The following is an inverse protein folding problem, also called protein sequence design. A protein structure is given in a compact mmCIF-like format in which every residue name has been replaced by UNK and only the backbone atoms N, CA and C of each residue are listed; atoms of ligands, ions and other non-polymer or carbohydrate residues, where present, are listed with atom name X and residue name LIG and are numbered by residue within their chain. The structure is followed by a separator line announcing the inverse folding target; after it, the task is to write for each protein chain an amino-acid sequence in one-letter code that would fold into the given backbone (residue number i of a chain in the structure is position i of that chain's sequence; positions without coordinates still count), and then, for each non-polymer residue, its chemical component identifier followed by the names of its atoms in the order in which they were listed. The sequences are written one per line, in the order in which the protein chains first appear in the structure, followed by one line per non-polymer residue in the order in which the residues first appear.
data_IF_268299597729
#
_entry.id   IF_268299597729
#
_cell.length_a   1.000
_cell.length_b   1.000
_cell.length_c   1.000
_cell.angle_alpha   90.00
_cell.angle_beta   90.00
_cell.angle_gamma   90.00
#
_symmetry.space_group_name_H-M   'P 1'
#
loop_
_entity.id
_entity.type
_entity.pdbx_description
1 polymer ?
#
# COMPACT_ATOMS: atom_id res chain seq x y z
N UNK A 1 0.20 -14.52 3.61
CA UNK A 1 -1.35 -14.95 3.35
C UNK A 1 -1.97 -15.31 2.17
N UNK A 2 -2.95 -16.53 2.23
CA UNK A 2 -4.17 -16.95 1.03
C UNK A 2 -4.66 -15.56 0.83
N UNK A 3 -5.24 -14.86 -0.18
CA UNK A 3 -6.24 -13.87 -0.59
C UNK A 3 -7.56 -15.15 -0.05
N UNK A 4 -8.51 -14.14 0.41
CA UNK A 4 -9.67 -14.53 1.27
C UNK A 4 -10.34 -15.09 -0.24
N UNK A 5 -11.13 -16.14 -0.31
CA UNK A 5 -11.84 -16.35 -1.37
C UNK A 5 -13.27 -15.69 -1.56
N UNK A 6 -13.18 -15.73 -2.53
CA UNK A 6 -14.50 -14.41 -3.06
C UNK A 6 -15.83 -15.12 -2.60
N UNK A 7 -15.53 -16.46 -3.05
CA UNK A 7 -17.04 -17.27 -1.98
C UNK A 7 -17.48 -16.96 -1.06
N UNK A 8 -16.14 -17.12 -0.10
CA UNK A 8 -16.34 -16.92 1.32
C UNK A 8 -16.85 -15.66 1.75
N UNK A 9 -16.10 -14.73 0.89
CA UNK A 9 -16.55 -13.26 1.48
C UNK A 9 -17.81 -12.74 1.36
N UNK A 10 -18.57 -13.69 -0.06
CA UNK A 10 -20.21 -12.97 -0.44
C UNK A 10 -20.79 -14.31 0.68
N UNK A 11 -20.16 -14.93 0.77
CA UNK A 11 -21.16 -15.78 2.06
C UNK A 11 -21.58 -15.12 3.05
N UNK A 12 -20.20 -14.49 4.07
CA UNK A 12 -20.29 -13.62 5.13
C UNK A 12 -20.84 -12.19 4.94
N UNK A 13 -21.02 -11.98 3.94
CA UNK A 13 -21.60 -10.69 3.28
C UNK A 13 -23.37 -11.23 3.44
N UNK A 14 -23.53 -12.12 2.95
CA UNK A 14 -24.84 -12.14 3.23
C UNK A 14 -25.52 -12.87 4.38
N UNK A 15 -24.81 -13.39 5.33
CA UNK A 15 -25.12 -14.08 6.94
C UNK A 15 -25.23 -12.45 7.51
N UNK A 16 -23.58 -11.92 7.46
CA UNK A 16 -24.03 -10.18 7.72
C UNK A 16 -25.42 -9.18 7.56
N UNK A 17 -25.63 -9.29 6.49
CA UNK A 17 -26.83 -8.90 6.29
C UNK A 17 -27.98 -9.41 7.04
N UNK A 18 -28.09 -10.44 7.25
CA UNK A 18 -28.97 -11.71 7.59
C UNK A 18 -29.12 -10.97 8.88
N UNK A 19 -28.44 -10.85 9.74
CA UNK A 19 -28.04 -10.23 10.84
C UNK A 19 -27.09 -10.88 11.72
N UNK A 20 -25.97 -11.76 11.10
CA UNK A 20 -25.44 -12.37 11.90
C UNK A 20 -23.88 -11.08 11.89
N UNK A 21 -24.10 -10.01 12.42
CA UNK A 21 -23.19 -8.90 12.79
C UNK A 21 -21.61 -9.30 13.55
N UNK A 22 -21.60 -10.14 14.02
CA UNK A 22 -20.02 -10.61 14.00
C UNK A 22 -19.17 -11.28 13.76
N UNK A 23 -19.65 -11.70 12.21
CA UNK A 23 -19.26 -12.20 11.32
C UNK A 23 -17.84 -11.51 10.87
N UNK A 24 -18.33 -9.77 10.86
CA UNK A 24 -18.17 -8.89 10.09
C UNK A 24 -16.89 -8.36 10.81
N UNK A 25 -16.46 -8.33 11.70
CA UNK A 25 -15.14 -8.35 12.07
C UNK A 25 -13.63 -9.83 11.50
N UNK A 26 -14.11 -10.42 11.16
CA UNK A 26 -13.64 -11.85 10.42
C UNK A 26 -13.97 -11.14 8.99
N UNK A 27 -14.31 -10.71 8.19
CA UNK A 27 -14.69 -10.18 6.93
C UNK A 27 -13.35 -8.96 6.89
N UNK A 28 -13.32 -8.00 7.53
CA UNK A 28 -12.56 -7.09 7.60
C UNK A 28 -11.25 -6.64 8.00
N UNK A 29 -11.10 -7.54 9.06
CA UNK A 29 -9.79 -8.22 9.39
C UNK A 29 -8.60 -8.43 8.53
N UNK A 30 -8.86 -8.74 7.16
CA UNK A 30 -7.71 -8.90 6.17
C UNK A 30 -7.14 -7.26 5.63
N UNK A 31 -8.43 -6.93 5.71
CA UNK A 31 -8.27 -5.24 4.89
C UNK A 31 -7.50 -4.31 6.20
N UNK A 32 -7.50 -4.32 7.73
CA UNK A 32 -7.48 -3.28 8.43
C UNK A 32 -6.06 -3.09 8.26
N UNK A 33 -5.02 -3.69 8.27
CA UNK A 33 -3.41 -3.10 7.74
C UNK A 33 -3.17 -2.12 6.70
N UNK A 34 -3.99 -2.89 5.40
CA UNK A 34 -4.08 -2.11 4.52
C UNK A 34 -4.66 -0.80 4.40
N UNK A 35 -6.26 -0.77 5.36
CA UNK A 35 -6.29 0.45 5.19
C UNK A 35 -5.88 1.52 5.96
N UNK A 36 -4.83 0.86 7.03
CA UNK A 36 -4.14 1.78 8.19
C UNK A 36 -3.28 2.55 7.02
N UNK A 37 -2.16 1.50 6.31
CA UNK A 37 -1.22 2.09 5.68
C UNK A 37 -1.46 2.88 4.29
N UNK A 38 -2.86 3.09 4.40
CA UNK A 38 -3.47 3.86 2.89
C UNK A 38 -3.71 5.25 3.69
N UNK A 39 -4.29 4.93 4.98
CA UNK A 39 -4.47 6.62 5.77
C UNK A 39 -3.70 7.18 5.84
N UNK A 40 -2.59 6.48 6.51
CA UNK A 40 -1.02 6.69 6.98
C UNK A 40 -0.15 7.71 5.80
N UNK A 41 -0.24 6.77 5.21
CA UNK A 41 -0.25 7.36 3.65
C UNK A 41 -0.57 8.80 3.33
N UNK A 42 -2.22 8.70 3.21
CA UNK A 42 -2.58 10.31 2.89
C UNK A 42 -2.55 11.38 4.02
N UNK A 43 -2.78 10.74 5.09
CA UNK A 43 -3.01 11.63 6.76
C UNK A 43 -1.88 12.38 7.33
N UNK A 44 -0.38 11.33 7.20
CA UNK A 44 0.76 11.79 7.39
C UNK A 44 0.46 11.67 9.36
N UNK A 45 -0.15 11.29 9.99
CA UNK A 45 -0.48 11.44 11.09
C UNK A 45 -1.14 10.32 11.64
N UNK A 46 -0.50 9.48 12.82
CA UNK A 46 -0.79 7.96 13.13
C UNK A 46 -1.80 7.84 13.86
N UNK A 47 -2.46 8.93 14.93
CA UNK A 47 -3.44 8.87 15.46
C UNK A 47 -4.69 9.09 14.47
N UNK A 48 -4.73 10.15 13.39
CA UNK A 48 -5.60 10.38 12.61
C UNK A 48 -5.83 9.49 11.51
N UNK A 49 -4.68 8.60 11.70
CA UNK A 49 -5.14 7.37 10.16
C UNK A 49 -5.25 6.37 10.87
N UNK A 50 -5.53 6.02 12.64
CA UNK A 50 -6.32 5.02 13.20
C UNK A 50 -7.67 5.13 13.79
N UNK A 51 -7.81 6.98 13.92
CA UNK A 51 -9.56 7.45 13.77
C UNK A 51 -9.75 7.13 12.34
N UNK A 52 -9.56 7.32 11.10
CA UNK A 52 -9.99 7.37 9.68
C UNK A 52 -10.28 5.86 9.42
N UNK A 53 -9.32 4.68 10.36
CA UNK A 53 -9.41 3.71 9.73
C UNK A 53 -10.63 2.86 10.62
N UNK A 54 -10.68 3.62 11.95
CA UNK A 54 -12.51 3.01 12.61
C UNK A 54 -13.47 3.55 11.56
N UNK A 55 -13.57 4.62 11.46
CA UNK A 55 -14.59 5.33 10.83
C UNK A 55 -15.00 4.71 9.52
N UNK A 56 -13.90 4.38 8.93
CA UNK A 56 -13.72 3.38 7.42
C UNK A 56 -14.33 2.07 7.73
N UNK A 57 -14.48 1.67 8.96
CA UNK A 57 -14.93 -0.26 8.97
C UNK A 57 -16.24 0.79 9.61
N UNK A 58 -16.67 1.63 9.99
CA UNK A 58 -17.99 1.62 10.20
C UNK A 58 -18.63 1.82 8.99
N UNK A 59 -18.05 3.11 8.22
CA UNK A 59 -18.61 3.22 6.63
C UNK A 59 -18.72 1.56 6.28
N UNK A 60 -17.64 1.10 5.70
CA UNK A 60 -18.36 -0.31 5.14
C UNK A 60 -19.17 -1.24 5.76
N UNK A 61 -19.43 -1.09 6.40
CA UNK A 61 -20.59 -2.32 7.95
C UNK A 61 -21.62 -1.25 6.94
N UNK A 62 -22.03 0.09 7.41
CA UNK A 62 -23.58 0.17 6.84
C UNK A 62 -23.60 0.50 5.43
N UNK A 63 -22.61 0.57 4.72
CA UNK A 63 -22.59 -0.14 3.06
C UNK A 63 -22.57 -1.21 2.76
N UNK A 64 -22.21 -2.02 3.45
CA UNK A 64 -21.92 -3.50 3.12
C UNK A 64 -23.17 -4.26 1.79
N UNK A 65 -24.71 -3.23 2.28
CA UNK A 65 -25.55 -4.14 1.46
C UNK A 65 -25.35 -3.23 -0.02
N UNK A 66 -24.86 -2.47 0.02
CA UNK A 66 -24.09 -1.83 -1.54
C UNK A 66 -22.76 -2.17 -2.39
N UNK A 67 -22.54 -3.42 -1.73
CA UNK A 67 -21.52 -4.39 -2.65
C UNK A 67 -22.15 -5.18 -3.32
N UNK A 68 -21.75 -5.37 -4.70
CA UNK A 68 -22.37 -5.71 -5.47
C UNK A 68 -21.42 -7.22 -6.03
N UNK A 69 -19.74 -6.92 -5.79
CA UNK A 69 -19.00 -8.47 -6.45
C UNK A 69 -18.25 -7.80 -7.35
N UNK A 70 -18.53 -6.61 -8.11
CA UNK A 70 -17.88 -6.12 -9.36
C UNK A 70 -16.49 -6.27 -9.29
N UNK A 71 -15.82 -6.03 -8.11
CA UNK A 71 -14.82 -5.93 -7.16
C UNK A 71 -14.24 -6.72 -6.64
N UNK A 72 -12.95 -7.26 -6.25
CA UNK A 72 -12.67 -7.76 -4.77
C UNK A 72 -13.14 -6.81 -3.62
N UNK A 73 -13.72 -7.65 -2.61
CA UNK A 73 -14.17 -6.84 -1.70
C UNK A 73 -13.54 -5.99 -0.82
N UNK A 74 -11.73 -6.46 -0.61
CA UNK A 74 -10.68 -5.38 -0.52
C UNK A 74 -10.43 -3.95 -0.87
N UNK A 75 -10.49 -4.14 -2.41
CA UNK A 75 -10.85 -3.15 -3.58
C UNK A 75 -11.96 -2.64 -3.02
N UNK A 76 -13.03 -2.91 -3.01
CA UNK A 76 -13.77 -1.63 -2.63
C UNK A 76 -14.09 -0.99 -1.37
N UNK A 77 -13.43 -1.73 -0.48
CA UNK A 77 -13.03 -1.30 1.17
C UNK A 77 -12.18 -0.32 1.21
N UNK A 78 -10.62 -0.32 0.04
CA UNK A 78 -9.88 0.75 0.18
C UNK A 78 -10.47 1.80 -0.42
N UNK A 79 -11.68 1.84 -1.64
CA UNK A 79 -11.76 2.88 -2.07
C UNK A 79 -12.87 3.55 -0.82
N UNK A 80 -13.53 3.05 -0.20
CA UNK A 80 -13.94 4.04 0.97
C UNK A 80 -12.85 4.24 1.85
N UNK A 81 -11.95 4.04 2.27
CA UNK A 81 -10.93 4.65 2.47
C UNK A 81 -10.43 6.00 2.45
N UNK A 82 -9.95 5.67 1.22
CA UNK A 82 -9.32 6.73 0.23
C UNK A 82 -10.34 7.85 -0.18
N UNK A 83 -11.48 7.53 0.10
CA UNK A 83 -12.56 8.49 0.35
C UNK A 83 -12.63 9.16 1.69
N UNK A 84 -12.43 8.63 2.56
CA UNK A 84 -12.03 8.94 4.09
C UNK A 84 -11.40 9.60 4.45
N UNK A 85 -10.29 9.32 3.76
CA UNK A 85 -8.52 10.13 4.25
C UNK A 85 -8.82 11.41 3.72
N UNK A 86 -9.30 12.10 2.19
CA UNK A 86 -9.36 13.10 0.93
C UNK A 86 -10.45 13.86 1.74
N UNK A 87 -11.43 13.47 2.20
CA UNK A 87 -12.59 13.71 2.75
C UNK A 87 -11.94 14.49 4.17
N UNK A 88 -10.81 14.23 4.68
CA UNK A 88 -10.77 14.78 6.41
C UNK A 88 -9.61 15.94 5.47
N UNK A 89 -8.60 15.57 4.70
CA UNK A 89 -7.47 16.38 4.06
C UNK A 89 -8.37 17.50 3.55
N UNK A 90 -9.43 17.38 2.72
CA UNK A 90 -10.26 18.92 2.34
C UNK A 90 -10.83 19.45 3.32
N UNK A 91 -11.49 19.09 5.01
CA UNK A 91 -11.67 19.62 5.66
C UNK A 91 -10.95 20.44 6.47
N UNK A 92 -9.68 19.71 7.13
CA UNK A 92 -8.12 20.50 7.20
C UNK A 92 -7.83 21.99 6.43
N UNK A 93 -8.53 22.05 5.26
CA UNK A 93 -7.84 23.14 4.36
C UNK A 93 -6.58 22.83 3.36
N UNK A 94 -6.17 21.73 3.73
CA UNK A 94 -5.18 20.95 2.93
C UNK A 94 -5.23 20.31 1.72
N UNK A 95 -5.23 21.37 1.06
CA UNK A 95 -5.45 21.35 -0.76
C UNK A 95 -4.37 21.47 -0.98
N UNK A 96 -3.55 20.18 -0.92
CA UNK A 96 -2.56 20.03 -1.40
C UNK A 96 -2.94 19.79 -2.85
N UNK A 97 -2.89 20.66 -3.80
CA UNK A 97 -2.74 20.61 -5.79
C UNK A 97 -1.66 19.65 -5.82
N UNK A 98 -1.86 17.91 -5.66
CA UNK A 98 -0.76 17.44 -6.55
C UNK A 98 -1.32 17.41 -8.10
N UNK A 99 -1.10 18.74 -8.88
CA UNK A 99 -1.02 18.66 -10.58
C UNK A 99 0.01 18.64 -10.60
N UNK A 100 0.57 17.21 -10.48
CA UNK A 100 1.65 16.25 -11.50
C UNK A 100 1.30 15.43 -12.36
N UNK A 101 0.99 16.03 -13.53
CA UNK A 101 0.51 14.81 -14.18
C UNK A 101 1.40 15.67 -15.42
N UNK A 102 2.91 15.81 -15.30
CA UNK A 102 3.54 16.14 -15.90
C UNK A 102 3.97 14.98 -16.95
N UNK A 103 3.88 14.65 -18.17
CA UNK A 103 4.84 14.10 -18.89
C UNK A 103 4.66 12.31 -18.92
N UNK A 104 3.25 11.63 -18.92
CA UNK A 104 3.66 10.26 -18.91
C UNK A 104 4.05 9.20 -20.09
N UNK A 105 5.69 9.36 -19.95
CA UNK A 105 6.52 8.55 -20.74
C UNK A 105 5.70 7.55 -20.49
N UNK A 106 5.45 6.27 -21.89
CA UNK A 106 4.76 5.38 -21.66
C UNK A 106 5.86 4.14 -21.10
N UNK A 107 7.03 4.43 -21.44
CA UNK A 107 7.97 3.42 -21.83
C UNK A 107 8.99 2.89 -20.96
N UNK A 108 8.32 2.87 -19.86
CA UNK A 108 9.03 2.32 -18.61
C UNK A 108 8.67 1.02 -18.62
N UNK A 109 9.53 0.29 -18.44
CA UNK A 109 9.23 -1.56 -18.02
C UNK A 109 9.17 -1.61 -16.84
N UNK A 110 9.21 -2.80 -16.87
CA UNK A 110 8.99 -3.36 -15.16
C UNK A 110 10.05 -3.72 -14.55
N UNK A 111 10.74 -2.66 -14.18
CA UNK A 111 12.26 -2.45 -13.22
C UNK A 111 12.42 -2.51 -12.03
N UNK A 112 12.56 -3.69 -11.25
CA UNK A 112 12.19 -3.59 -9.99
C UNK A 112 14.08 -3.24 -9.76
N UNK A 113 14.34 -2.35 -8.28
CA UNK A 113 15.70 -2.29 -8.00
C UNK A 113 15.92 -3.46 -7.45
N UNK A 114 17.30 -3.84 -7.73
CA UNK A 114 17.88 -4.88 -6.63
C UNK A 114 17.59 -4.96 -5.47
N UNK A 115 17.74 -3.73 -4.81
CA UNK A 115 17.74 -3.34 -3.70
C UNK A 115 16.18 -3.78 -2.72
N UNK A 116 15.23 -3.55 -3.67
CA UNK A 116 14.01 -3.95 -3.28
C UNK A 116 13.69 -5.64 -3.25
N UNK A 117 14.49 -6.21 -4.16
CA UNK A 117 14.00 -7.53 -4.46
C UNK A 117 15.04 -8.26 -3.44
N UNK A 118 16.21 -7.98 -2.67
CA UNK A 118 16.51 -8.59 -1.43
C UNK A 118 16.05 -8.09 -0.03
N UNK A 119 14.88 -7.27 -0.32
CA UNK A 119 14.19 -6.79 1.15
C UNK A 119 13.56 -8.39 1.98
N UNK A 120 13.55 -9.04 0.70
CA UNK A 120 12.63 -10.99 1.30
C UNK A 120 13.65 -11.64 1.76
N UNK A 121 14.77 -11.10 1.85
CA UNK A 121 15.92 -12.17 1.79
C UNK A 121 17.03 -12.00 3.52
N UNK A 122 16.59 -10.83 3.86
CA UNK A 122 17.45 -10.02 5.16
C UNK A 122 17.63 -11.35 6.24
N UNK A 123 18.53 -11.40 6.53
CA UNK A 123 19.02 -12.54 7.42
C UNK A 123 18.23 -12.12 8.89
N UNK A 124 18.23 -13.29 10.02
CA UNK A 124 17.37 -13.30 11.34
C UNK A 124 17.89 -12.58 12.12
N UNK A 125 18.88 -12.08 12.64
CA UNK A 125 18.37 -11.36 13.43
C UNK A 125 17.57 -10.32 14.08
N UNK A 126 17.10 -10.21 14.96
CA UNK A 126 16.00 -9.18 15.34
C UNK A 126 16.22 -8.13 15.91
N UNK A 127 17.48 -7.94 16.21
CA UNK A 127 17.63 -6.42 16.20
C UNK A 127 17.87 -5.22 15.21
N UNK A 128 18.62 -6.15 14.15
CA UNK A 128 19.00 -5.70 12.59
C UNK A 128 17.69 -5.31 11.85
N UNK A 129 16.61 -5.97 12.06
CA UNK A 129 15.22 -5.77 11.40
C UNK A 129 14.28 -4.75 12.15
N UNK A 130 14.51 -4.80 13.30
CA UNK A 130 13.91 -3.25 13.20
C UNK A 130 14.49 -1.83 13.06
N UNK A 131 15.85 -1.86 13.06
CA UNK A 131 16.51 -0.50 12.61
C UNK A 131 16.44 -0.48 11.12
N UNK A 132 16.65 -1.82 10.68
CA UNK A 132 16.45 -1.89 9.00
C UNK A 132 14.84 -1.26 8.64
N UNK A 133 13.93 -1.77 9.41
CA UNK A 133 12.49 -1.16 9.29
C UNK A 133 12.43 0.00 9.43
N UNK A 134 13.07 0.70 10.54
CA UNK A 134 12.61 2.11 10.91
C UNK A 134 13.59 2.41 9.91
N UNK A 135 14.50 2.09 8.88
CA UNK A 135 14.98 3.14 7.96
C UNK A 135 14.28 3.10 7.15
N UNK A 136 13.68 2.32 7.12
CA UNK A 136 12.97 2.57 5.51
C UNK A 136 11.13 2.84 5.94
N UNK A 137 10.89 2.60 7.01
CA UNK A 137 9.78 3.78 7.07
C UNK A 137 9.97 5.24 7.05
N UNK A 138 11.04 5.81 7.42
CA UNK A 138 11.53 7.05 7.44
C UNK A 138 12.05 7.13 5.74
N UNK A 139 12.53 6.33 5.24
CA UNK A 139 12.68 6.76 3.23
C UNK A 139 11.36 6.49 3.01
N UNK A 140 10.36 6.15 3.23
CA UNK A 140 9.22 5.80 2.40
C UNK A 140 8.44 7.04 2.95
N UNK A 141 8.37 7.31 4.43
CA UNK A 141 7.98 8.90 4.82
C UNK A 141 8.37 10.12 3.90
N UNK A 142 9.17 10.17 3.84
CA UNK A 142 10.20 10.88 2.72
C UNK A 142 9.53 11.42 1.78
N UNK A 143 8.86 10.50 1.07
CA UNK A 143 8.54 10.56 0.10
C UNK A 143 7.54 11.08 -0.45
N UNK A 144 7.15 11.67 -1.46
CA UNK A 144 5.56 12.36 -2.00
C UNK A 144 4.14 11.76 -2.10
N UNK A 145 3.50 12.27 -1.63
CA UNK A 145 2.57 11.55 -1.42
C UNK A 145 1.99 10.71 -2.38
N UNK A 146 2.07 10.97 -3.63
CA UNK A 146 1.66 10.34 -4.95
C UNK A 146 2.50 9.14 -5.14
N UNK A 147 3.66 9.18 -4.50
CA UNK A 147 4.78 7.92 -4.56
C UNK A 147 4.49 6.87 -3.42
N UNK A 148 4.07 7.23 -2.06
CA UNK A 148 4.38 7.00 -1.02
C UNK A 148 3.10 5.92 -1.22
N UNK A 149 1.83 6.18 -1.53
CA UNK A 149 1.03 5.17 -1.75
C UNK A 149 1.08 3.85 -2.68
N UNK A 150 1.48 4.29 -3.80
CA UNK A 150 1.74 3.78 -4.99
C UNK A 150 3.18 2.47 -4.04
N UNK A 151 3.68 2.95 -3.27
CA UNK A 151 4.79 2.15 -2.99
C UNK A 151 4.08 0.92 -1.46
N UNK A 152 3.47 1.71 -0.84
CA UNK A 152 2.53 0.74 0.43
C UNK A 152 1.86 0.13 -0.08
N UNK A 153 0.75 0.09 -1.19
CA UNK A 153 -0.29 -0.31 -1.41
C UNK A 153 0.57 -1.91 -2.45
N UNK A 154 1.74 -1.62 -3.62
CA UNK A 154 2.50 -2.28 -4.41
C UNK A 154 3.64 -3.50 -3.68
N UNK A 155 4.38 -2.51 -3.43
CA UNK A 155 5.42 -3.18 -2.07
C UNK A 155 5.56 -3.49 -1.00
N UNK A 156 4.56 -2.72 -0.32
CA UNK A 156 4.73 -3.50 1.21
C UNK A 156 3.21 -4.41 1.09
N UNK A 157 1.77 -3.90 0.25
CA UNK A 157 0.58 -4.82 0.93
C UNK A 157 0.49 -5.96 -0.78
N UNK A 158 1.55 -6.04 -1.59
CA UNK A 158 1.58 -6.89 -2.94
C UNK A 158 -0.03 -6.50 -3.31
N UNK A 159 -0.77 -5.78 -3.59
CA UNK A 159 -1.97 -5.58 -4.43
C UNK A 159 -1.41 -5.27 -6.11
N UNK A 160 -2.48 -6.31 -6.68
CA UNK A 160 -1.95 -5.69 -7.99
C UNK A 160 -2.52 -4.80 -8.94
N UNK A 161 -1.32 -4.40 -10.02
CA UNK A 161 -1.60 -3.25 -10.43
C UNK A 161 -2.89 -2.21 -10.75
N UNK A 162 -3.79 -3.56 -11.19
CA UNK A 162 -5.57 -3.16 -11.54
C UNK A 162 -6.02 -2.32 -10.25
N UNK A 163 -5.99 -3.23 -9.26
CA UNK A 163 -6.73 -3.16 -7.72
C UNK A 163 -5.87 -1.55 -6.95
N UNK A 164 -4.58 -1.50 -7.09
CA UNK A 164 -3.84 -0.27 -6.72
C UNK A 164 -4.80 1.09 -7.62
N UNK A 165 -4.56 0.78 -8.80
CA UNK A 165 -5.30 2.17 -9.65
C UNK A 165 -6.78 2.49 -9.06
N UNK A 166 -7.36 1.73 -8.82
CA UNK A 166 -8.97 1.10 -8.28
C UNK A 166 -8.99 1.94 -6.99
N UNK A 167 -7.89 1.62 -6.35
CA UNK A 167 -7.74 2.13 -4.71
C UNK A 167 -7.27 3.59 -4.94
N UNK A 168 -6.34 3.56 -5.22
CA UNK A 168 -6.09 4.95 -5.53
C UNK A 168 -7.11 6.25 -6.37
N UNK A 169 -7.49 5.83 -7.42
CA UNK A 169 -8.67 6.18 -8.14
C UNK A 169 -7.36 6.33 -9.48
N UNK A 170 -6.56 6.07 -9.76
CA UNK A 170 -5.36 6.59 -11.04
C UNK A 170 -5.81 5.58 -12.29
N UNK A 171 -4.96 5.35 -13.11
CA UNK A 171 -4.79 4.93 -14.63
C UNK A 171 -4.13 3.67 -13.85
N UNK A 172 -3.97 2.48 -14.41
CA UNK A 172 -3.02 1.56 -14.57
C UNK A 172 -1.59 2.09 -14.91
N UNK A 173 -1.77 2.56 -15.84
CA UNK A 173 -0.28 2.92 -16.46
C UNK A 173 0.38 4.26 -15.57
N UNK A 174 -1.01 4.94 -14.62
CA UNK A 174 -0.07 6.40 -13.56
C UNK A 174 0.74 5.20 -12.54
N UNK A 175 -0.07 4.37 -12.27
CA UNK A 175 0.39 3.10 -11.06
C UNK A 175 1.94 3.23 -11.54
N UNK A 176 1.97 2.22 -12.86
CA UNK A 176 3.54 1.90 -13.35
C UNK A 176 4.12 2.79 -13.02
N UNK A 177 3.79 3.82 -13.76
CA UNK A 177 5.07 5.40 -13.65
C UNK A 177 5.15 5.63 -12.44
N UNK A 178 4.43 6.12 -11.39
CA UNK A 178 4.35 6.66 -9.94
C UNK A 178 5.42 5.62 -9.03
N UNK A 179 5.03 4.39 -9.56
CA UNK A 179 5.72 2.90 -8.72
C UNK A 179 7.07 3.10 -9.30
N UNK A 180 7.66 3.02 -10.28
CA UNK A 180 9.01 3.54 -11.20
C UNK A 180 9.80 4.49 -10.19
N UNK A 181 9.21 5.70 -10.15
CA UNK A 181 9.80 6.90 -9.61
C UNK A 181 10.29 6.73 -8.17
N UNK A 182 9.38 5.94 -8.25
CA UNK A 182 8.85 5.44 -6.39
C UNK A 182 10.27 5.05 -5.38
N UNK A 183 10.36 3.96 -6.55
CA UNK A 183 11.51 3.36 -6.44
C UNK A 183 13.01 3.51 -6.43
N UNK A 184 13.27 4.65 -8.15
CA UNK A 184 14.21 5.37 -8.13
C UNK A 184 14.23 6.56 -6.69
N UNK A 185 13.87 6.78 -5.77
CA UNK A 185 13.72 7.86 -4.82
C UNK A 185 13.78 6.99 -3.83
N UNK A 186 12.91 5.85 -3.62
CA UNK A 186 13.47 4.77 -2.08
C UNK A 186 15.05 4.77 -2.50
N UNK A 187 15.89 4.30 -3.42
CA UNK A 187 17.00 3.85 -3.60
C UNK A 187 18.06 5.11 -3.61
N UNK A 188 18.00 6.28 -3.91
CA UNK A 188 18.56 7.26 -3.86
C UNK A 188 18.38 7.73 -1.88
N UNK A 189 17.45 7.43 -1.66
CA UNK A 189 17.28 7.55 -0.07
C UNK A 189 17.72 6.88 0.51
N UNK A 190 17.93 5.76 0.53
CA UNK A 190 18.42 4.75 1.17
C UNK A 190 19.50 4.16 0.83
N UNK A 191 20.08 4.69 -0.11
CA UNK A 191 21.68 3.89 -0.36
C UNK A 191 23.17 4.72 1.11
N UNK A 192 22.54 5.74 1.51
CA UNK A 192 23.50 6.40 2.10
C UNK A 192 23.10 6.07 3.47
N UNK A 193 21.93 5.45 3.69
CA UNK A 193 21.70 5.07 4.97
C UNK A 193 21.91 3.70 5.74
N UNK A 194 22.04 2.51 4.02
CA UNK A 194 22.36 1.54 3.96
C UNK A 194 23.72 1.10 3.97
N UNK A 195 24.77 1.83 3.75
CA UNK A 195 26.17 1.77 3.47
C UNK A 195 26.92 0.92 4.61
N UNK A 196 26.54 0.68 5.76
CA UNK A 196 26.74 -0.51 6.48
C UNK A 196 25.95 -1.83 6.26
N UNK A 197 25.24 -1.91 5.32
CA UNK A 197 24.07 -3.17 5.15
C UNK A 197 24.54 -3.89 3.86
N UNK A 198 25.42 -3.29 3.03
CA UNK A 198 25.78 -3.30 1.70
C UNK A 198 25.78 -4.76 1.94
N UNK A 199 24.89 -5.89 0.76
CA UNK A 199 25.07 -7.13 0.48
C UNK A 199 26.40 -7.30 0.10
N UNK A 200 27.10 -8.50 0.41
CA UNK A 200 28.66 -8.55 -0.01
C UNK A 200 28.41 -9.21 -1.25
N UNK A 201 29.08 -8.76 -2.02
CA UNK A 201 28.73 -8.89 -3.43
C UNK A 201 29.58 -10.56 -3.43
N UNK A 202 28.73 -11.26 -3.89
CA UNK A 202 29.12 -12.86 -4.10
C UNK A 202 29.63 -12.06 -5.51
N UNK A 203 30.59 -12.60 -5.67
CA UNK A 203 31.85 -12.34 -7.27
C UNK A 203 31.42 -13.69 -8.21
N UNK A 204 29.64 -13.33 -9.22
CA UNK A 204 29.69 -14.38 -9.76
C UNK A 204 30.46 -14.34 -11.03
N UNK A 205 32.10 -13.83 -11.32
CA UNK A 205 32.43 -14.11 -12.45
C UNK A 205 33.31 -15.05 -11.67
N UNK A 206 33.56 -15.76 -12.01
CA UNK A 206 33.85 -17.33 -12.18
C UNK A 206 34.56 -17.92 -13.49
N UNK A 207 35.09 -16.95 -14.39
CA UNK A 207 35.70 -17.60 -15.79
C UNK A 207 36.54 -17.65 -15.41
N UNK A 208 37.32 -18.67 -15.26
CA UNK A 208 39.19 -19.15 -15.20
C UNK A 208 39.05 -20.59 -16.10
N UNK A 209 39.45 -20.75 -17.67
CA UNK A 209 39.99 -21.91 -17.80
C UNK A 209 39.27 -23.11 -18.42
#
# INVERSE_FOLDING_TARGET
MTAPNPEFEMDCIRRILAGEKQLFHSLIRPCERTIYFLLLGLLRNESEAEDAAQDTAIKVFVNLKNFRGDSQFRTWVLSIARNEGLGRLRKQGTRREDSLEEGLDEQTGDYTPAILTSWREIPSEALERKELGAILRAAIDELPEIYRNVVLLRDIEEMEVRETAVALGITEGAVKVRLHRARALLQRNLAPRLGGFAPKRKSLFGWGK
#
